data_IF_943806359252
#
_entry.id   IF_943806359252
#
_cell.length_a   1.000
_cell.length_b   1.000
_cell.length_c   1.000
_cell.angle_alpha   90.00
_cell.angle_beta   90.00
_cell.angle_gamma   90.00
#
_symmetry.space_group_name_H-M   'P 1'
#
loop_
_entity.id
_entity.type
_entity.pdbx_description
1 polymer ?
#
# COMPACT_ATOMS: atom_id res chain seq x y z
N UNK A 1 -7.43 12.85 -34.96
CA UNK A 1 -9.24 12.12 -35.19
C UNK A 1 -9.50 12.03 -33.69
N UNK A 2 -11.04 12.29 -33.60
CA UNK A 2 -12.03 11.84 -32.59
C UNK A 2 -12.98 11.06 -33.00
N UNK A 3 -13.13 10.07 -31.80
CA UNK A 3 -14.09 8.93 -32.50
C UNK A 3 -15.43 8.64 -31.57
N UNK A 4 -16.51 9.21 -32.05
CA UNK A 4 -17.68 8.33 -31.34
C UNK A 4 -18.30 7.40 -31.45
N UNK A 5 -17.95 6.17 -30.65
CA UNK A 5 -18.01 4.29 -30.85
C UNK A 5 -19.01 4.53 -29.83
N UNK A 6 -20.27 3.69 -31.05
CA UNK A 6 -21.49 2.92 -30.83
C UNK A 6 -22.42 4.21 -30.43
N UNK A 7 -21.95 5.26 -31.64
CA UNK A 7 -22.62 6.86 -31.06
C UNK A 7 -24.37 6.91 -31.63
N UNK A 8 -24.85 5.65 -32.21
CA UNK A 8 -26.07 5.31 -32.08
C UNK A 8 -26.96 7.00 -33.14
N UNK A 9 -27.73 7.10 -33.08
CA UNK A 9 -28.62 8.13 -34.04
C UNK A 9 -27.91 9.11 -33.82
N UNK A 10 -27.12 9.72 -32.86
CA UNK A 10 -26.98 11.20 -32.39
C UNK A 10 -25.24 10.97 -31.51
N UNK A 11 -24.07 10.93 -32.77
CA UNK A 11 -23.10 11.41 -32.93
C UNK A 11 -22.60 12.71 -31.64
N UNK A 12 -21.20 12.66 -31.14
CA UNK A 12 -21.22 13.79 -30.36
C UNK A 12 -20.31 14.98 -31.23
N UNK A 13 -21.22 16.15 -31.10
CA UNK A 13 -20.51 16.99 -31.78
C UNK A 13 -18.83 17.05 -32.58
N UNK A 14 -18.44 17.28 -33.43
CA UNK A 14 -16.76 17.07 -33.16
C UNK A 14 -16.31 15.62 -33.47
N UNK A 15 -16.93 14.68 -33.33
CA UNK A 15 -16.56 13.16 -33.82
C UNK A 15 -16.74 12.60 -34.97
N UNK A 16 -16.17 11.59 -34.98
CA UNK A 16 -16.69 10.80 -36.20
C UNK A 16 -17.51 9.82 -35.87
N UNK A 17 -18.63 9.71 -35.97
CA UNK A 17 -19.73 8.85 -35.48
C UNK A 17 -19.45 6.91 -36.11
N UNK A 18 -18.86 5.95 -34.87
CA UNK A 18 -18.73 4.56 -35.29
C UNK A 18 -20.08 3.94 -34.60
N UNK A 19 -20.84 3.02 -35.41
CA UNK A 19 -21.53 2.33 -35.21
C UNK A 19 -21.92 0.64 -35.97
N UNK A 20 -22.41 -0.10 -35.69
CA UNK A 20 -22.74 -1.55 -36.19
C UNK A 20 -23.99 -0.74 -37.13
N UNK A 21 -24.81 -0.49 -36.75
CA UNK A 21 -26.11 0.15 -37.44
C UNK A 21 -25.90 1.19 -38.50
N UNK A 22 -26.61 1.66 -39.62
CA UNK A 22 -26.45 2.55 -40.63
C UNK A 22 -27.43 3.65 -40.12
N UNK A 23 -27.24 4.53 -38.66
CA UNK A 23 -28.33 5.45 -38.61
C UNK A 23 -27.78 6.63 -38.75
N UNK A 24 -28.59 7.92 -38.76
CA UNK A 24 -28.55 8.82 -38.55
C UNK A 24 -27.28 9.38 -37.49
N UNK A 25 -26.07 10.17 -38.30
CA UNK A 25 -25.07 10.25 -37.55
C UNK A 25 -24.14 9.49 -37.63
N UNK A 26 -23.84 7.94 -38.04
CA UNK A 26 -22.96 6.98 -38.43
C UNK A 26 -22.24 7.54 -39.88
N UNK A 27 -21.02 8.01 -39.59
CA UNK A 27 -20.22 8.72 -40.86
C UNK A 27 -19.40 7.12 -41.11
N UNK A 28 -18.81 6.18 -40.02
CA UNK A 28 -18.27 4.70 -40.17
C UNK A 28 -19.21 3.70 -39.71
N UNK A 29 -19.84 2.45 -40.67
CA UNK A 29 -20.64 1.76 -40.23
C UNK A 29 -19.51 0.55 -39.50
N UNK A 30 -19.30 -0.02 -38.74
CA UNK A 30 -18.14 -1.08 -37.92
C UNK A 30 -19.09 -1.26 -36.43
N UNK A 31 -18.10 -3.00 -36.78
CA UNK A 31 -18.96 -3.99 -35.44
C UNK A 31 -17.45 -3.08 -34.54
N UNK A 32 -17.57 -3.38 -33.14
CA UNK A 32 -16.71 -3.11 -32.20
C UNK A 32 -16.64 -4.96 -31.71
N UNK A 33 -16.86 -5.39 -32.17
CA UNK A 33 -16.45 -6.92 -32.24
C UNK A 33 -15.49 -7.60 -33.28
N UNK A 34 -15.04 -6.48 -34.17
CA UNK A 34 -14.13 -6.93 -35.18
C UNK A 34 -13.34 -5.77 -35.54
N UNK A 35 -12.22 -6.06 -36.01
CA UNK A 35 -10.71 -4.81 -36.40
C UNK A 35 -11.78 -3.44 -37.10
N UNK A 36 -11.47 -2.58 -36.39
CA UNK A 36 -12.04 -0.85 -36.68
C UNK A 36 -11.32 -0.12 -37.72
N UNK A 37 -11.85 -0.01 -39.19
CA UNK A 37 -11.34 0.27 -40.01
C UNK A 37 -10.96 1.87 -39.98
N UNK A 38 -9.79 2.02 -38.86
CA UNK A 38 -8.70 3.09 -38.94
C UNK A 38 -7.52 2.49 -39.01
N UNK A 39 -6.65 3.24 -39.06
CA UNK A 39 -4.80 3.10 -39.13
C UNK A 39 -4.30 3.50 -37.38
N UNK A 40 -3.49 2.48 -37.59
CA UNK A 40 -2.84 2.39 -36.03
C UNK A 40 -2.54 4.05 -35.48
N UNK A 41 -3.01 4.57 -34.61
CA UNK A 41 -2.04 5.71 -34.21
C UNK A 41 -2.84 7.01 -34.93
N UNK A 42 -4.01 6.65 -34.99
CA UNK A 42 -4.79 8.08 -35.63
C UNK A 42 -5.44 8.74 -35.10
N UNK A 43 -6.28 8.15 -33.63
CA UNK A 43 -6.98 8.54 -33.12
C UNK A 43 -6.29 9.17 -31.81
N UNK A 44 -7.00 9.96 -31.47
CA UNK A 44 -6.37 11.30 -30.12
C UNK A 44 -7.70 11.23 -29.16
N UNK A 45 -8.78 11.24 -29.70
CA UNK A 45 -10.09 11.08 -28.29
C UNK A 45 -11.11 10.03 -29.02
N UNK A 46 -11.43 9.54 -28.16
CA UNK A 46 -12.75 8.41 -28.18
C UNK A 46 -13.41 8.45 -27.20
N UNK A 47 -14.74 8.95 -27.38
CA UNK A 47 -16.17 8.50 -26.22
C UNK A 47 -16.51 7.39 -26.75
N UNK A 48 -17.31 6.77 -26.02
CA UNK A 48 -18.19 5.02 -26.07
C UNK A 48 -19.12 5.57 -25.02
N UNK A 49 -20.14 5.73 -25.25
CA UNK A 49 -21.21 5.52 -24.13
C UNK A 49 -22.35 4.74 -24.27
N UNK A 50 -22.22 3.78 -23.72
CA UNK A 50 -23.64 2.89 -23.41
C UNK A 50 -23.47 2.06 -24.45
N UNK A 51 -22.01 1.43 -25.00
CA UNK A 51 -22.00 1.08 -26.59
C UNK A 51 -20.96 -0.59 -25.76
N UNK A 52 -19.85 -0.74 -25.18
CA UNK A 52 -19.31 -1.40 -24.41
C UNK A 52 -19.80 -2.22 -23.75
N UNK A 53 -21.04 -2.42 -23.27
CA UNK A 53 -21.77 -3.17 -22.63
C UNK A 53 -21.94 -4.57 -23.41
N UNK A 54 -22.53 -3.96 -24.46
CA UNK A 54 -23.44 -5.03 -25.78
C UNK A 54 -22.35 -6.06 -26.71
N UNK A 55 -20.61 -5.16 -26.42
CA UNK A 55 -19.43 -6.02 -27.16
C UNK A 55 -19.58 -7.67 -26.54
N UNK A 56 -19.07 -8.50 -26.74
CA UNK A 56 -19.26 -9.84 -27.12
C UNK A 56 -17.63 -10.20 -26.62
N UNK A 57 -16.57 -9.73 -27.10
CA UNK A 57 -15.31 -9.64 -26.70
C UNK A 57 -14.63 -7.89 -26.16
N UNK A 58 -14.53 -8.10 -25.14
CA UNK A 58 -14.35 -6.79 -24.07
C UNK A 58 -12.64 -6.21 -24.32
N UNK A 59 -12.03 -7.67 -24.16
CA UNK A 59 -10.28 -7.39 -24.67
C UNK A 59 -10.08 -7.02 -25.64
N UNK A 60 -10.93 -8.03 -27.24
CA UNK A 60 -11.01 -7.50 -28.18
C UNK A 60 -10.69 -5.85 -28.46
N UNK A 61 -12.25 -5.45 -28.43
CA UNK A 61 -12.25 -4.14 -28.24
C UNK A 61 -11.45 -3.29 -27.85
N UNK A 62 -10.91 -3.38 -26.17
CA UNK A 62 -10.27 -2.54 -26.02
C UNK A 62 -8.70 -2.87 -26.49
N UNK A 63 -8.19 -3.89 -27.19
CA UNK A 63 -7.03 -3.79 -28.15
C UNK A 63 -7.08 -2.99 -29.09
N UNK A 64 -8.11 -3.21 -30.09
CA UNK A 64 -8.34 -2.66 -31.23
C UNK A 64 -8.58 -1.03 -31.26
N UNK A 65 -9.32 -0.89 -30.01
CA UNK A 65 -9.28 1.04 -29.65
C UNK A 65 -7.78 1.42 -29.22
N UNK A 66 -6.77 0.39 -28.54
CA UNK A 66 -5.24 0.93 -28.23
C UNK A 66 -4.87 0.48 -29.53
N UNK A 67 -5.24 -0.12 -30.33
CA UNK A 67 -4.29 0.06 -31.37
C UNK A 67 -3.98 1.41 -32.83
N UNK A 68 -5.86 2.01 -32.55
CA UNK A 68 -5.76 2.75 -33.29
C UNK A 68 -5.28 4.22 -32.54
N UNK A 69 -6.04 4.03 -31.40
CA UNK A 69 -5.42 5.19 -30.71
C UNK A 69 -4.02 5.58 -30.51
N UNK A 70 -3.50 7.08 -30.69
CA UNK A 70 -1.92 7.06 -30.51
C UNK A 70 -1.67 7.15 -28.95
N UNK A 71 -0.45 7.42 -28.64
CA UNK A 71 0.07 7.70 -27.24
C UNK A 71 -0.49 9.00 -26.73
N UNK A 72 -0.46 8.83 -25.57
CA UNK A 72 -1.55 9.70 -24.90
C UNK A 72 -3.13 10.06 -25.06
N UNK A 73 -3.41 9.26 -26.00
CA UNK A 73 -4.82 9.71 -26.36
C UNK A 73 -5.78 9.49 -25.55
N UNK A 74 -6.69 9.88 -25.27
CA UNK A 74 -7.95 9.72 -23.76
C UNK A 74 -8.95 8.89 -24.96
N UNK A 75 -9.46 8.08 -23.62
CA UNK A 75 -11.10 7.28 -24.04
C UNK A 75 -12.01 7.73 -22.51
N UNK A 76 -13.02 8.50 -23.12
CA UNK A 76 -13.67 8.15 -22.41
C UNK A 76 -15.07 7.05 -22.25
N UNK A 77 -14.91 6.68 -21.02
CA UNK A 77 -16.33 5.51 -21.34
C UNK A 77 -17.29 5.17 -20.26
N UNK A 78 -18.13 5.86 -21.00
CA UNK A 78 -19.91 5.90 -20.00
C UNK A 78 -20.28 4.47 -20.09
N UNK A 79 -20.73 3.94 -19.24
CA UNK A 79 -21.36 2.36 -19.04
C UNK A 79 -22.29 2.83 -17.83
N UNK A 80 -23.30 1.59 -17.87
CA UNK A 80 -24.23 1.62 -16.74
C UNK A 80 -23.31 0.68 -15.60
N UNK A 81 -23.63 1.13 -14.73
CA UNK A 81 -23.06 0.21 -13.48
C UNK A 81 -23.51 -1.16 -13.42
N UNK A 82 -22.28 -1.90 -12.78
CA UNK A 82 -22.74 -3.00 -12.63
C UNK A 82 -23.74 -3.65 -11.67
N UNK A 83 -23.59 -3.29 -10.89
CA UNK A 83 -24.79 -3.85 -9.25
C UNK A 83 -25.77 -2.81 -9.20
N UNK A 84 -26.45 -2.41 -10.58
CA UNK A 84 -27.78 -2.35 -10.93
C UNK A 84 -28.86 -3.04 -11.44
N UNK A 85 -29.82 -3.63 -10.69
CA UNK A 85 -30.64 -4.52 -10.88
C UNK A 85 -31.35 -4.55 -12.52
N UNK A 86 -31.79 -3.38 -12.98
CA UNK A 86 -32.22 -3.75 -14.35
C UNK A 86 -31.05 -3.88 -15.32
N UNK A 87 -29.18 -3.21 -15.38
CA UNK A 87 -28.87 -3.97 -16.02
C UNK A 87 -28.44 -5.01 -15.86
N UNK A 88 -28.10 -5.90 -15.15
CA UNK A 88 -27.87 -7.32 -14.35
C UNK A 88 -29.48 -7.98 -14.79
N UNK A 89 -30.58 -7.46 -15.42
CA UNK A 89 -31.40 -8.72 -15.89
C UNK A 89 -31.62 -8.07 -17.87
N UNK A 90 -30.97 -6.92 -17.81
CA UNK A 90 -30.84 -7.00 -19.25
C UNK A 90 -30.30 -7.84 -20.08
N UNK A 91 -30.63 -8.76 -21.21
CA UNK A 91 -30.03 -9.90 -21.85
C UNK A 91 -29.04 -9.05 -22.76
N UNK A 92 -28.67 -8.53 -22.90
CA UNK A 92 -28.30 -7.36 -24.35
C UNK A 92 -26.89 -6.94 -23.46
N UNK A 93 -27.01 -6.88 -22.35
CA UNK A 93 -25.66 -6.33 -21.49
C UNK A 93 -24.70 -8.00 -21.48
N UNK A 94 -23.39 -7.89 -22.36
CA UNK A 94 -22.93 -9.20 -22.03
C UNK A 94 -21.74 -8.65 -21.36
N UNK A 95 -21.01 -7.47 -21.32
CA UNK A 95 -20.12 -7.37 -20.61
C UNK A 95 -20.47 -6.24 -19.32
N UNK A 96 -19.46 -6.31 -18.12
CA UNK A 96 -20.01 -5.62 -16.72
C UNK A 96 -19.01 -4.86 -16.64
N UNK A 97 -19.36 -3.26 -15.57
CA UNK A 97 -18.55 -2.23 -15.78
C UNK A 97 -18.51 -1.88 -14.04
N UNK A 98 -17.51 -2.16 -13.17
CA UNK A 98 -17.06 -1.74 -11.95
C UNK A 98 -15.86 -0.91 -12.11
N UNK A 99 -15.57 -0.33 -10.80
CA UNK A 99 -14.47 0.03 -10.20
C UNK A 99 -13.02 -0.34 -10.49
N UNK A 100 -13.30 -2.06 -10.79
CA UNK A 100 -11.94 -2.81 -10.98
C UNK A 100 -11.69 -3.17 -12.46
N UNK A 101 -12.90 -2.98 -12.92
CA UNK A 101 -12.57 -3.33 -14.87
C UNK A 101 -11.47 -2.61 -15.22
N UNK A 102 -11.15 -1.36 -15.18
CA UNK A 102 -10.34 -0.51 -15.97
C UNK A 102 -8.63 -1.35 -15.38
N UNK A 103 -8.74 -1.92 -14.61
CA UNK A 103 -7.63 -2.28 -13.38
C UNK A 103 -6.95 -3.44 -14.88
N UNK A 104 -8.02 -4.24 -15.19
CA UNK A 104 -7.34 -5.18 -16.71
C UNK A 104 -6.58 -4.68 -17.61
N UNK A 105 -6.47 -3.05 -17.92
CA UNK A 105 -6.47 -2.87 -19.30
C UNK A 105 -5.04 -2.11 -19.05
N UNK A 106 -4.08 -2.66 -17.31
CA UNK A 106 -2.80 -1.55 -17.33
C UNK A 106 -2.15 -2.69 -16.55
N UNK A 107 -0.68 -2.49 -17.05
CA UNK A 107 0.59 -3.38 -15.67
C UNK A 107 0.88 -2.26 -14.52
N UNK A 108 0.25 -1.14 -14.79
CA UNK A 108 0.97 0.29 -13.70
C UNK A 108 0.16 -0.32 -12.20
N UNK A 109 1.30 -0.24 -11.56
CA UNK A 109 1.06 -0.70 -9.97
C UNK A 109 0.07 0.23 -8.98
N UNK A 110 -0.24 1.31 -10.08
CA UNK A 110 -0.93 2.25 -9.16
C UNK A 110 -1.81 3.03 -10.03
N UNK A 111 -2.91 3.76 -9.49
CA UNK A 111 -3.57 4.82 -10.35
C UNK A 111 -3.94 6.19 -9.26
N UNK A 112 -3.84 7.03 -10.07
CA UNK A 112 -4.14 8.37 -9.36
C UNK A 112 -6.03 8.79 -8.90
N UNK A 113 -6.00 7.74 -7.98
CA UNK A 113 -7.28 7.21 -6.97
C UNK A 113 -7.28 6.90 -6.30
N UNK A 114 -7.98 7.15 -4.90
CA UNK A 114 -8.21 6.66 -3.62
C UNK A 114 -8.50 4.80 -3.52
N UNK A 115 -7.38 4.84 -2.80
CA UNK A 115 -7.54 3.25 -2.64
C UNK A 115 -9.14 2.33 -1.99
N UNK A 116 -9.91 3.75 -1.59
CA UNK A 116 -11.20 3.04 -0.99
C UNK A 116 -12.44 2.53 -2.01
N UNK A 117 -11.49 3.58 -3.03
CA UNK A 117 -12.95 3.47 -3.74
C UNK A 117 -12.55 1.76 -4.70
N UNK A 118 -11.18 1.26 -4.77
CA UNK A 118 -11.19 -0.18 -5.47
C UNK A 118 -10.33 -1.13 -4.41
N UNK A 119 -10.44 -0.66 -3.25
CA UNK A 119 -9.64 -1.80 -2.26
C UNK A 119 -10.40 -3.04 -2.01
N UNK A 120 -9.45 -4.26 -2.69
CA UNK A 120 -9.46 -5.53 -2.54
C UNK A 120 -8.38 -6.29 -1.71
N UNK A 121 -8.69 -7.44 -0.65
CA UNK A 121 -7.78 -7.89 0.23
C UNK A 121 -6.60 -8.92 -0.83
N UNK A 122 -7.22 -9.47 -1.66
CA UNK A 122 -6.18 -10.42 -2.73
C UNK A 122 -5.89 -9.61 -4.21
N UNK A 123 -6.06 -8.35 -4.20
CA UNK A 123 -5.67 -7.68 -5.13
C UNK A 123 -5.33 -6.19 -5.09
N UNK A 124 -4.22 -5.91 -4.38
CA UNK A 124 -3.35 -4.66 -3.48
C UNK A 124 -2.95 -3.84 -4.47
N UNK A 125 -2.18 -4.01 -5.17
CA UNK A 125 -1.81 -3.06 -6.56
C UNK A 125 -2.51 -2.93 -7.27
N UNK A 126 -2.86 -1.92 -8.32
CA UNK A 126 -3.98 -0.93 -9.24
C UNK A 126 -4.05 -2.24 -10.36
N UNK A 127 -3.03 -2.57 -10.95
CA UNK A 127 -2.93 -3.03 -12.79
C UNK A 127 -2.86 -4.58 -12.41
N UNK A 128 -3.74 -4.82 -13.13
CA UNK A 128 -3.93 -6.53 -13.17
C UNK A 128 -3.96 -7.14 -14.62
N UNK A 129 -3.30 -6.24 -15.68
CA UNK A 129 -2.96 -6.95 -16.95
C UNK A 129 -3.00 -7.88 -17.24
N UNK A 130 -1.85 -8.22 -16.52
CA UNK A 130 -1.06 -9.14 -16.27
C UNK A 130 -1.38 -10.36 -15.61
N UNK A 131 -2.39 -10.11 -14.82
CA UNK A 131 -2.53 -11.59 -13.64
C UNK A 131 -3.36 -12.82 -14.68
N UNK A 132 -2.87 -14.22 -13.65
CA UNK A 132 -2.99 -15.35 -14.89
C UNK A 132 -2.71 -15.44 -16.25
N UNK A 133 -0.90 -15.04 -15.79
CA UNK A 133 0.22 -15.03 -17.12
C UNK A 133 -0.61 -14.26 -18.30
N UNK A 134 -1.29 -13.49 -18.21
CA UNK A 134 -1.62 -12.68 -19.34
C UNK A 134 -1.08 -11.95 -19.86
N UNK A 135 -1.02 -11.18 -20.91
CA UNK A 135 -0.18 -10.42 -21.72
C UNK A 135 -1.21 -9.88 -22.63
N UNK A 136 -2.20 -8.66 -22.54
CA UNK A 136 -3.42 -8.11 -23.61
C UNK A 136 -2.85 -7.58 -24.89
N UNK A 137 -1.37 -7.17 -24.61
CA UNK A 137 -0.91 -6.36 -25.14
C UNK A 137 -0.91 -4.98 -25.49
N UNK A 138 -1.70 -4.37 -24.74
CA UNK A 138 -2.43 -2.76 -23.94
C UNK A 138 -2.08 -2.69 -22.69
N UNK A 139 -2.17 -1.01 -22.77
CA UNK A 139 -1.90 -0.67 -21.78
C UNK A 139 -2.37 1.16 -21.61
N UNK A 140 -3.51 0.91 -20.99
CA UNK A 140 -4.19 2.25 -20.92
C UNK A 140 -4.67 2.41 -19.37
N UNK A 141 -4.19 3.28 -19.62
CA UNK A 141 -4.21 3.71 -17.79
C UNK A 141 -5.37 4.98 -17.19
N UNK A 142 -5.90 4.23 -16.08
CA UNK A 142 -7.23 5.51 -15.84
C UNK A 142 -6.54 6.13 -15.11
N UNK A 143 -7.04 7.64 -15.01
CA UNK A 143 -7.15 9.10 -14.81
C UNK A 143 -7.87 9.64 -13.74
N UNK A 144 -8.97 9.08 -13.95
CA UNK A 144 -10.41 9.50 -13.23
C UNK A 144 -11.40 8.88 -13.35
N UNK A 145 -12.09 8.23 -12.20
CA UNK A 145 -13.57 7.81 -12.18
C UNK A 145 -14.71 8.30 -11.89
N UNK A 146 -15.96 8.42 -12.09
CA UNK A 146 -16.55 8.87 -12.06
C UNK A 146 -18.12 8.47 -11.80
N UNK A 147 -18.78 8.58 -10.44
CA UNK A 147 -19.93 7.46 -9.92
C UNK A 147 -20.94 8.64 -10.34
N UNK A 148 -22.30 8.30 -11.00
CA UNK A 148 -23.39 8.63 -11.06
C UNK A 148 -24.49 7.67 -9.96
N UNK A 149 -24.86 8.26 -8.96
CA UNK A 149 -25.29 7.57 -7.55
C UNK A 149 -27.06 7.42 -8.41
N UNK A 150 -27.59 6.51 -7.51
CA UNK A 150 -29.44 7.09 -7.64
C UNK A 150 -29.75 8.64 -7.00
N UNK A 151 -30.70 9.06 -7.55
CA UNK A 151 -30.90 10.50 -6.42
C UNK A 151 -31.12 10.77 -5.34
N UNK A 152 -31.61 9.28 -4.65
CA UNK A 152 -31.62 8.99 -3.38
C UNK A 152 -30.81 9.13 -2.31
N UNK A 153 -29.73 8.83 -3.24
CA UNK A 153 -27.94 8.41 -2.59
C UNK A 153 -27.00 9.46 -3.03
N UNK A 154 -27.67 10.73 -4.02
CA UNK A 154 -26.61 11.44 -4.52
C UNK A 154 -26.24 12.46 -3.38
N UNK A 155 -26.50 12.99 -2.34
CA UNK A 155 -26.28 13.54 -1.23
C UNK A 155 -25.62 13.02 0.16
N UNK A 156 -25.54 11.65 0.39
CA UNK A 156 -24.85 11.25 0.99
C UNK A 156 -23.36 11.51 1.18
N UNK A 157 -22.92 11.57 2.52
CA UNK A 157 -21.64 11.40 2.71
C UNK A 157 -21.15 11.07 1.75
N UNK A 158 -19.54 11.28 0.70
CA UNK A 158 -18.66 10.39 -0.20
C UNK A 158 -18.32 9.25 0.62
N UNK A 159 -17.76 9.19 1.68
CA UNK A 159 -17.46 7.62 2.25
C UNK A 159 -18.76 6.64 2.54
N UNK A 160 -19.38 7.13 3.08
CA UNK A 160 -20.81 6.72 2.97
C UNK A 160 -21.62 5.73 1.90
N UNK A 161 -21.34 6.51 0.60
CA UNK A 161 -21.86 6.21 -0.68
C UNK A 161 -20.57 5.12 -1.11
N UNK A 162 -19.88 5.01 -1.26
CA UNK A 162 -18.25 4.39 -1.53
C UNK A 162 -18.79 3.05 -0.95
N UNK A 163 -19.51 3.34 0.28
CA UNK A 163 -19.27 1.67 1.08
C UNK A 163 -20.40 1.09 0.77
N UNK A 164 -21.72 2.09 0.62
CA UNK A 164 -23.17 1.47 0.00
C UNK A 164 -22.85 0.91 -1.05
N UNK A 165 -21.73 1.74 -2.42
CA UNK A 165 -21.80 1.02 -3.85
C UNK A 165 -20.98 -0.50 -3.80
N UNK A 166 -20.13 -0.17 -2.77
CA UNK A 166 -19.76 -1.60 -2.88
C UNK A 166 -19.97 -2.86 -2.20
N UNK A 167 -21.37 -2.74 -1.52
CA UNK A 167 -21.99 -3.73 -0.69
C UNK A 167 -23.98 -3.80 -1.05
N UNK A 168 -23.91 -2.38 -1.56
CA UNK A 168 -25.55 -2.81 -2.11
C UNK A 168 -25.91 -2.68 -3.79
N UNK A 169 -26.66 -3.20 -3.79
CA UNK A 169 -27.40 -3.27 -5.44
C UNK A 169 -28.26 -2.09 -5.62
N UNK A 170 -28.41 -1.53 -7.04
CA UNK A 170 -28.84 -0.15 -6.53
C UNK A 170 -28.68 1.22 -6.51
N UNK A 171 -27.44 1.53 -6.23
CA UNK A 171 -26.77 2.83 -5.26
C UNK A 171 -26.25 3.72 -6.53
N UNK A 172 -25.60 2.63 -6.96
CA UNK A 172 -24.84 3.23 -8.65
C UNK A 172 -25.60 3.08 -9.30
N UNK A 173 -25.55 3.88 -10.95
CA UNK A 173 -26.31 3.66 -12.07
C UNK A 173 -25.57 3.50 -13.07
N UNK A 174 -24.80 4.53 -13.05
CA UNK A 174 -23.33 4.58 -14.22
C UNK A 174 -22.28 5.23 -13.65
N UNK A 175 -21.44 4.61 -14.44
CA UNK A 175 -20.04 5.11 -14.08
C UNK A 175 -19.42 5.55 -15.39
N UNK A 176 -18.43 6.48 -14.88
CA UNK A 176 -17.54 6.65 -15.79
C UNK A 176 -16.26 6.90 -15.86
N UNK A 177 -15.29 5.88 -16.56
CA UNK A 177 -13.95 6.32 -16.95
C UNK A 177 -13.01 6.70 -17.83
N UNK A 178 -12.30 7.62 -16.98
CA UNK A 178 -11.27 8.63 -17.86
C UNK A 178 -9.89 8.32 -18.05
N UNK A 179 -9.41 7.86 -19.06
CA UNK A 179 -8.46 6.67 -19.30
C UNK A 179 -7.74 7.61 -20.70
N UNK A 180 -6.07 6.89 -20.44
CA UNK A 180 -5.09 7.36 -21.18
C UNK A 180 -4.57 6.11 -22.10
N UNK A 181 -4.03 6.55 -23.58
CA UNK A 181 -3.21 5.39 -23.96
C UNK A 181 -1.66 5.26 -23.66
N UNK A 182 -1.31 4.58 -23.09
CA UNK A 182 0.42 4.62 -22.56
C UNK A 182 1.03 3.63 -23.44
N UNK A 183 1.73 3.83 -24.52
CA UNK A 183 2.23 3.04 -25.36
C UNK A 183 3.62 3.35 -25.09
N UNK A 184 4.73 4.42 -24.85
CA UNK A 184 6.43 4.71 -24.30
C UNK A 184 6.27 4.02 -22.88
N UNK A 185 7.38 3.36 -22.91
CA UNK A 185 8.20 3.26 -21.20
C UNK A 185 8.53 4.43 -21.35
N UNK A 186 7.46 5.71 -20.48
CA UNK A 186 8.25 6.49 -19.27
C UNK A 186 8.00 6.99 -18.43
N UNK A 187 7.59 6.17 -17.37
CA UNK A 187 7.20 6.11 -16.19
C UNK A 187 7.30 8.11 -15.82
N UNK A 188 8.11 8.64 -16.28
CA UNK A 188 8.21 9.99 -15.59
C UNK A 188 7.10 10.87 -16.11
N UNK A 189 6.68 11.27 -17.66
CA UNK A 189 6.46 11.58 -17.45
C UNK A 189 4.04 10.91 -17.72
N UNK A 190 3.93 9.99 -16.74
CA UNK A 190 2.70 9.70 -16.54
C UNK A 190 2.54 10.35 -15.02
N UNK A 191 4.27 10.12 -14.38
CA UNK A 191 3.89 10.72 -13.18
C UNK A 191 3.66 12.06 -13.32
N UNK A 192 4.24 12.75 -14.18
CA UNK A 192 3.88 14.60 -14.55
C UNK A 192 2.66 14.92 -14.81
N UNK A 193 1.82 13.60 -15.98
CA UNK A 193 0.73 14.25 -16.32
C UNK A 193 -0.40 13.86 -15.25
N UNK A 194 -0.21 12.72 -13.66
CA UNK A 194 -1.31 12.48 -12.67
C UNK A 194 -0.96 13.63 -11.99
N UNK A 195 0.22 14.67 -11.89
CA UNK A 195 0.32 15.34 -10.98
C UNK A 195 -0.67 16.73 -11.49
N UNK A 196 -0.64 17.01 -12.74
CA UNK A 196 -1.47 17.99 -13.18
C UNK A 196 -2.95 17.52 -13.90
N UNK A 197 -3.39 16.75 -13.12
CA UNK A 197 -5.31 16.50 -13.17
C UNK A 197 -6.19 17.72 -13.50
N UNK A 198 -5.64 18.14 -12.63
CA UNK A 198 -6.39 19.53 -12.08
C UNK A 198 -6.83 20.21 -12.85
N UNK A 199 -5.24 20.53 -14.31
CA UNK A 199 -5.69 20.85 -15.50
C UNK A 199 -6.05 20.13 -16.79
N UNK A 200 -6.26 18.81 -16.40
CA UNK A 200 -5.78 17.67 -17.38
C UNK A 200 -7.29 18.28 -18.26
N UNK A 201 -7.56 18.56 -19.48
CA UNK A 201 -8.93 18.40 -20.90
C UNK A 201 -9.28 17.30 -20.48
N UNK A 202 -9.71 16.91 -19.12
CA UNK A 202 -11.13 15.37 -19.96
C UNK A 202 -12.15 16.08 -20.60
N UNK A 203 -12.84 14.94 -21.27
CA UNK A 203 -13.85 15.01 -22.31
C UNK A 203 -14.97 14.80 -21.35
N UNK A 204 -15.57 16.19 -21.21
CA UNK A 204 -16.56 16.48 -20.17
C UNK A 204 -17.90 16.46 -21.44
N UNK A 205 -18.45 15.59 -21.93
CA UNK A 205 -19.92 15.70 -22.26
C UNK A 205 -21.09 16.42 -22.28
N UNK A 206 -21.90 17.06 -22.98
CA UNK A 206 -22.83 17.47 -22.74
C UNK A 206 -23.88 16.32 -21.20
N UNK A 207 -23.95 14.71 -21.90
CA UNK A 207 -24.93 14.40 -21.21
C UNK A 207 -24.07 14.03 -19.86
N UNK A 208 -22.72 14.10 -20.24
CA UNK A 208 -22.25 13.76 -18.46
C UNK A 208 -22.18 15.14 -17.75
N UNK A 209 -22.43 16.47 -17.59
CA UNK A 209 -22.88 17.91 -17.26
C UNK A 209 -24.27 17.58 -17.39
N UNK A 210 -25.20 17.00 -17.89
CA UNK A 210 -26.10 17.06 -17.45
C UNK A 210 -26.77 15.83 -16.30
N UNK A 211 -26.11 15.01 -16.80
CA UNK A 211 -26.02 13.72 -15.32
C UNK A 211 -25.74 14.45 -14.16
N UNK A 212 -24.19 14.96 -13.46
CA UNK A 212 -24.11 15.68 -12.58
C UNK A 212 -25.02 16.66 -12.16
N UNK A 213 -25.55 17.50 -13.02
CA UNK A 213 -26.92 18.35 -12.31
C UNK A 213 -27.89 17.77 -11.89
N UNK A 214 -28.56 16.95 -12.78
CA UNK A 214 -29.56 16.02 -12.66
C UNK A 214 -29.47 15.48 -10.79
N UNK A 215 -28.15 15.21 -10.77
CA UNK A 215 -28.00 14.36 -9.80
C UNK A 215 -27.64 15.56 -8.18
N UNK A 216 -27.82 16.78 -8.87
CA UNK A 216 -27.83 18.12 -7.74
C UNK A 216 -29.38 17.85 -7.64
N UNK A 217 -29.61 17.95 -8.76
CA UNK A 217 -31.35 18.58 -8.76
C UNK A 217 -32.20 18.01 -7.81
N UNK A 218 -32.13 16.79 -7.84
CA UNK A 218 -33.18 16.06 -7.17
C UNK A 218 -33.35 16.58 -5.64
N UNK A 219 -34.31 16.59 -5.16
CA UNK A 219 -35.31 16.52 -3.43
C UNK A 219 -34.71 15.16 -3.25
N UNK A 220 -34.32 15.49 -1.71
CA UNK A 220 -34.38 14.10 -0.73
C UNK A 220 -35.62 13.24 -1.10
N UNK A 221 -35.43 11.77 -1.46
CA UNK A 221 -36.82 11.38 -1.37
C UNK A 221 -36.36 10.74 0.42
N UNK A 222 -37.23 10.98 1.50
CA UNK A 222 -37.69 10.28 2.52
C UNK A 222 -38.40 9.16 1.92
N UNK A 223 -37.25 7.83 1.95
CA UNK A 223 -37.73 6.68 2.33
C UNK A 223 -37.35 5.75 3.34
N UNK A 224 -37.66 4.89 3.88
CA UNK A 224 -37.23 3.52 4.78
C UNK A 224 -36.10 3.34 4.43
N UNK A 225 -35.65 3.26 2.76
CA UNK A 225 -34.38 2.49 2.89
C UNK A 225 -33.02 3.45 2.97
N UNK A 226 -33.24 4.45 3.12
CA UNK A 226 -32.24 5.41 3.53
C UNK A 226 -31.59 4.99 5.07
N UNK A 227 -32.89 4.82 5.90
CA UNK A 227 -33.28 4.47 7.38
C UNK A 227 -32.42 3.30 7.62
N UNK A 228 -32.78 2.35 6.56
CA UNK A 228 -32.52 1.26 6.83
C UNK A 228 -31.06 0.80 5.94
N UNK A 229 -30.64 1.59 5.15
CA UNK A 229 -29.06 1.64 4.76
C UNK A 229 -28.24 2.65 5.69
N UNK A 230 -28.64 3.24 6.73
CA UNK A 230 -28.48 3.80 7.44
C UNK A 230 -28.23 2.40 8.58
N UNK A 231 -29.21 2.12 8.68
CA UNK A 231 -28.72 0.94 9.63
C UNK A 231 -28.02 -0.19 9.66
N UNK A 232 -28.07 -0.52 8.32
CA UNK A 232 -27.20 -1.71 7.96
C UNK A 232 -25.87 -1.37 7.72
N UNK A 233 -25.55 -0.58 7.76
CA UNK A 233 -23.92 0.17 7.68
C UNK A 233 -23.79 0.89 8.98
N UNK A 234 -24.70 1.20 9.50
CA UNK A 234 -24.51 1.67 11.23
C UNK A 234 -24.29 0.40 11.84
N UNK A 235 -24.97 -0.64 11.49
CA UNK A 235 -24.21 -2.14 12.35
C UNK A 235 -22.61 -2.34 11.68
N UNK A 236 -22.84 -2.46 10.56
CA UNK A 236 -21.41 -2.63 10.01
C UNK A 236 -19.94 -1.41 10.16
N UNK A 237 -20.64 -0.40 10.52
CA UNK A 237 -19.40 1.04 10.73
C UNK A 237 -19.38 0.22 12.72
N UNK A 238 -20.12 -0.09 13.34
CA UNK A 238 -20.50 -0.69 14.53
C UNK A 238 -19.31 -1.80 14.64
N UNK A 239 -19.54 -2.79 13.93
CA UNK A 239 -18.75 -4.17 13.86
C UNK A 239 -17.18 -3.80 13.43
N UNK A 240 -17.21 -2.73 12.54
CA UNK A 240 -15.72 -2.41 12.36
C UNK A 240 -15.15 -1.64 13.21
N UNK A 241 -16.17 -0.65 13.72
CA UNK A 241 -15.42 0.19 14.69
C UNK A 241 -14.89 -0.63 16.15
N UNK A 242 -15.96 -1.66 16.53
CA UNK A 242 -15.78 -2.51 17.53
C UNK A 242 -14.83 -3.81 17.14
N UNK A 243 -14.44 -4.06 16.07
CA UNK A 243 -13.06 -4.87 15.81
C UNK A 243 -11.51 -4.03 15.84
N UNK A 244 -12.28 -2.58 15.51
CA UNK A 244 -10.77 -1.96 15.47
C UNK A 244 -10.72 -1.25 17.17
N UNK A 245 -11.66 -1.07 17.70
CA UNK A 245 -11.45 -1.21 19.06
C UNK A 245 -10.88 -2.26 20.35
N UNK A 246 -11.19 -3.55 19.65
CA UNK A 246 -10.78 -4.95 20.24
C UNK A 246 -9.01 -4.79 19.26
N UNK A 247 -9.05 -4.09 18.62
CA UNK A 247 -7.60 -4.04 17.93
C UNK A 247 -6.75 -3.51 18.54
N UNK A 248 -7.18 -2.08 18.86
CA UNK A 248 -6.83 -0.96 19.81
C UNK A 248 -6.42 -1.53 21.08
N UNK A 249 -7.88 -2.44 22.31
CA UNK A 249 -7.48 -2.85 23.06
C UNK A 249 -6.55 -4.12 23.05
N UNK A 250 -6.28 -4.62 21.73
CA UNK A 250 -5.25 -5.75 22.08
C UNK A 250 -3.68 -4.63 21.93
N UNK A 251 -3.85 -3.86 20.91
CA UNK A 251 -2.65 -3.52 20.70
C UNK A 251 -2.45 -2.63 22.49
N UNK A 252 -3.33 -1.78 22.89
CA UNK A 252 -3.22 -1.56 24.05
C UNK A 252 -2.74 -2.46 25.06
N UNK A 253 -3.49 -3.48 25.18
CA UNK A 253 -2.95 -4.46 25.84
C UNK A 253 -1.35 -5.26 25.77
N UNK A 254 -1.37 -4.97 24.41
CA UNK A 254 0.11 -5.49 23.88
C UNK A 254 1.38 -4.08 24.35
N UNK A 255 0.42 -3.12 24.64
CA UNK A 255 1.85 -1.91 24.84
C UNK A 255 1.42 -1.58 26.53
N UNK A 256 0.63 -2.57 26.93
CA UNK A 256 1.10 -2.12 28.68
C UNK A 256 1.66 -3.88 28.87
N UNK A 257 1.33 -4.71 28.48
CA UNK A 257 2.33 -5.99 28.73
C UNK A 257 3.83 -5.27 27.79
N UNK A 258 4.13 -4.73 26.32
CA UNK A 258 5.66 -3.72 25.93
C UNK A 258 5.71 -3.01 27.29
N UNK A 259 5.14 -2.18 27.47
CA UNK A 259 5.07 -1.09 28.72
C UNK A 259 5.89 -1.45 30.14
N UNK A 260 5.24 -2.76 30.38
CA UNK A 260 5.66 -3.60 32.01
C UNK A 260 6.74 -4.19 31.63
N UNK A 261 7.18 -5.11 29.94
CA UNK A 261 7.85 -4.96 29.64
C UNK A 261 9.41 -3.71 29.53
N UNK A 262 8.92 -2.73 29.89
CA UNK A 262 10.01 -2.01 29.35
C UNK A 262 9.89 -0.73 30.47
N UNK A 263 9.19 -0.53 31.31
CA UNK A 263 9.58 0.25 32.77
C UNK A 263 11.03 -0.21 33.31
N UNK A 264 12.20 0.69 32.04
CA UNK A 264 13.13 1.06 33.02
C UNK A 264 12.78 2.35 33.52
N UNK A 265 13.54 3.45 33.73
CA UNK A 265 13.73 4.49 34.10
C UNK A 265 13.94 5.49 32.90
N UNK A 266 13.52 6.82 32.21
CA UNK A 266 13.86 7.51 31.29
C UNK A 266 15.23 7.99 31.66
N UNK A 267 16.32 8.33 30.73
CA UNK A 267 17.37 9.27 30.95
C UNK A 267 17.46 10.43 31.00
N UNK A 268 18.72 10.99 32.08
CA UNK A 268 18.48 12.69 32.26
C UNK A 268 18.85 12.91 30.55
N UNK A 269 18.30 13.98 30.41
CA UNK A 269 18.88 15.15 29.33
C UNK A 269 20.31 14.86 29.15
N UNK A 270 20.71 14.93 29.77
CA UNK A 270 22.55 15.61 30.13
C UNK A 270 23.15 14.06 29.62
N UNK A 271 22.32 12.28 30.20
CA UNK A 271 23.10 10.92 29.79
C UNK A 271 22.58 10.86 28.46
N UNK A 272 21.23 11.74 27.78
CA UNK A 272 20.81 11.77 26.05
C UNK A 272 22.29 12.40 25.48
N UNK A 273 22.53 13.48 26.05
CA UNK A 273 23.23 14.43 25.01
C UNK A 273 25.13 13.40 25.09
N UNK A 274 25.55 12.56 26.27
CA UNK A 274 26.79 12.70 26.28
C UNK A 274 26.57 10.82 25.23
N UNK A 275 25.34 10.41 25.24
CA UNK A 275 25.23 9.52 24.84
C UNK A 275 25.26 9.38 22.91
N UNK A 276 24.45 10.60 22.19
CA UNK A 276 24.53 11.05 21.26
C UNK A 276 26.23 11.54 20.60
N UNK A 277 26.67 12.18 21.40
CA UNK A 277 27.94 12.54 21.18
C UNK A 277 28.95 11.20 21.02
N UNK A 278 28.64 10.25 21.52
CA UNK A 278 29.17 9.33 21.69
C UNK A 278 29.34 7.88 20.65
N UNK A 279 27.82 7.87 20.21
CA UNK A 279 27.58 7.48 18.92
C UNK A 279 28.23 8.09 17.64
N UNK A 280 28.19 9.35 17.10
CA UNK A 280 28.77 10.29 16.25
C UNK A 280 29.92 10.74 16.82
N UNK A 281 30.72 10.20 17.45
CA UNK A 281 32.52 9.83 17.61
C UNK A 281 32.88 8.26 16.84
N UNK A 282 32.21 7.40 17.32
CA UNK A 282 32.31 5.97 17.08
C UNK A 282 32.00 5.44 15.72
N UNK A 283 30.93 6.28 15.41
CA UNK A 283 30.06 5.35 14.18
C UNK A 283 30.37 6.28 12.73
N UNK A 284 31.31 6.23 11.89
CA UNK A 284 31.04 6.97 10.84
C UNK A 284 30.56 6.61 9.85
N UNK A 285 30.22 5.08 9.46
CA UNK A 285 29.75 5.01 8.10
C UNK A 285 28.23 5.02 8.05
N UNK A 286 27.39 4.50 9.11
CA UNK A 286 26.02 5.12 8.80
C UNK A 286 25.65 5.62 10.27
N UNK A 287 24.77 6.36 10.24
CA UNK A 287 24.34 6.68 11.66
C UNK A 287 23.05 6.48 12.26
N UNK A 288 23.28 5.36 13.51
CA UNK A 288 21.77 5.29 13.84
C UNK A 288 20.71 5.99 13.66
N UNK A 289 19.43 5.87 13.66
CA UNK A 289 18.37 6.42 13.38
C UNK A 289 17.54 6.60 14.69
N UNK A 290 17.41 4.99 15.59
CA UNK A 290 16.75 5.01 16.83
C UNK A 290 17.46 4.17 17.61
N UNK A 291 17.54 4.71 19.03
CA UNK A 291 18.17 3.78 20.17
C UNK A 291 17.18 3.57 21.40
N UNK A 292 17.14 2.49 21.99
CA UNK A 292 16.68 1.86 23.48
C UNK A 292 18.08 1.48 24.06
N UNK A 293 17.39 1.37 25.85
CA UNK A 293 18.08 0.98 26.66
C UNK A 293 16.94 -0.53 26.88
N UNK A 294 17.93 -1.65 27.14
CA UNK A 294 17.44 -2.67 27.65
C UNK A 294 16.90 -2.60 29.08
N UNK A 295 16.26 -3.70 29.63
CA UNK A 295 16.31 -3.92 31.57
C UNK A 295 17.59 -4.11 31.77
N UNK A 296 17.80 -3.31 32.90
CA UNK A 296 18.98 -3.71 33.86
C UNK A 296 19.46 -5.48 34.04
N UNK A 297 20.43 -5.71 33.29
CA UNK A 297 21.29 -7.15 33.59
C UNK A 297 21.17 -7.66 35.12
N UNK A 298 20.51 -8.85 35.27
CA UNK A 298 20.32 -8.94 37.01
C UNK A 298 21.29 -9.68 37.49
N UNK A 299 21.95 -9.19 38.61
CA UNK A 299 23.17 -10.02 38.98
C UNK A 299 22.84 -11.86 39.30
N UNK A 300 21.43 -12.38 39.31
CA UNK A 300 21.19 -13.51 39.53
C UNK A 300 20.23 -13.67 38.11
N UNK A 301 20.54 -14.60 37.47
CA UNK A 301 19.91 -14.97 36.15
C UNK A 301 20.48 -14.38 34.90
N UNK A 302 20.08 -13.99 33.48
CA UNK A 302 20.65 -13.11 32.78
C UNK A 302 19.21 -12.71 31.60
N UNK A 303 19.51 -11.57 30.39
CA UNK A 303 18.41 -10.98 29.74
C UNK A 303 18.99 -11.74 28.41
N UNK A 304 18.21 -12.42 27.55
CA UNK A 304 17.62 -12.85 26.18
C UNK A 304 17.54 -12.09 25.31
N UNK A 305 18.49 -12.47 23.91
CA UNK A 305 17.95 -11.82 22.90
C UNK A 305 17.94 -12.79 21.82
N UNK A 306 17.41 -12.67 20.89
CA UNK A 306 16.64 -13.86 19.58
C UNK A 306 18.32 -13.35 19.08
N UNK A 307 19.07 -14.22 18.42
CA UNK A 307 20.19 -14.39 16.82
C UNK A 307 18.91 -14.52 15.63
N UNK A 308 19.49 -13.58 15.33
CA UNK A 308 18.53 -13.97 13.72
C UNK A 308 20.28 -13.17 12.71
N UNK A 309 20.06 -13.95 11.37
CA UNK A 309 21.29 -13.89 10.70
C UNK A 309 21.82 -15.29 10.06
N UNK A 310 22.41 -15.05 8.93
CA UNK A 310 23.21 -16.11 8.38
C UNK A 310 24.78 -15.44 7.91
N UNK A 311 25.87 -16.37 8.46
CA UNK A 311 27.36 -15.76 8.44
C UNK A 311 28.49 -16.56 9.53
N UNK A 312 29.52 -16.54 9.71
CA UNK A 312 30.57 -17.00 10.47
C UNK A 312 30.91 -15.72 11.26
N UNK A 313 30.75 -16.30 12.54
CA UNK A 313 31.05 -15.05 13.76
C UNK A 313 32.59 -15.48 14.21
N UNK A 314 33.54 -14.32 15.08
CA UNK A 314 34.35 -14.74 15.78
C UNK A 314 34.94 -13.70 17.17
N UNK A 315 33.55 -13.23 16.85
CA UNK A 315 33.68 -11.67 17.88
C UNK A 315 32.25 -11.86 18.49
N UNK A 316 32.03 -10.95 19.56
CA UNK A 316 30.99 -10.06 19.72
C UNK A 316 31.48 -8.77 20.92
N UNK A 317 31.03 -7.86 19.87
CA UNK A 317 30.86 -6.48 20.91
C UNK A 317 29.71 -5.91 20.92
N UNK A 318 29.64 -5.74 22.43
CA UNK A 318 28.19 -4.86 23.24
C UNK A 318 28.33 -3.66 23.62
N UNK A 319 27.47 -2.24 23.37
CA UNK A 319 27.26 -1.15 23.61
C UNK A 319 26.51 -1.78 24.92
N UNK A 320 27.23 -1.21 26.04
CA UNK A 320 26.63 -0.90 27.16
C UNK A 320 26.33 0.61 28.08
N UNK A 321 25.44 0.70 28.68
CA UNK A 321 24.93 1.89 29.35
C UNK A 321 25.38 0.94 31.08
N UNK A 322 26.58 2.22 31.65
CA UNK A 322 26.43 2.27 33.44
C UNK A 322 25.32 3.16 33.98
N UNK A 323 24.45 3.09 34.79
CA UNK A 323 24.13 3.51 35.53
C UNK A 323 24.86 4.50 36.77
N UNK A 324 26.13 3.85 37.12
CA UNK A 324 26.91 4.42 38.13
C UNK A 324 28.63 3.86 37.73
N UNK A 325 29.65 4.59 37.95
CA UNK A 325 30.85 3.73 37.27
C UNK A 325 30.75 2.43 38.25
N UNK A 326 31.24 1.29 38.28
CA UNK A 326 31.31 0.28 38.86
C UNK A 326 33.43 -0.24 38.72
N UNK A 327 33.18 -0.52 40.07
CA UNK A 327 34.74 -1.10 40.11
C UNK A 327 33.96 -2.70 40.71
N UNK A 328 35.10 -3.23 39.63
CA UNK A 328 35.17 -4.57 39.97
C UNK A 328 33.92 -5.88 39.38
N UNK A 329 32.73 -4.95 39.03
CA UNK A 329 31.57 -5.51 38.07
C UNK A 329 32.40 -6.42 36.67
N UNK A 330 31.24 -7.14 36.47
CA UNK A 330 31.44 -8.35 35.17
C UNK A 330 30.18 -8.07 34.59
N UNK A 331 30.24 -8.35 32.57
CA UNK A 331 29.56 -8.88 32.27
C UNK A 331 30.19 -10.12 31.59
N UNK A 332 28.97 -11.01 31.94
CA UNK A 332 28.86 -12.09 30.85
C UNK A 332 28.00 -12.01 29.69
N UNK A 333 28.67 -12.84 28.69
CA UNK A 333 27.92 -13.60 27.56
C UNK A 333 27.72 -14.97 27.35
N UNK A 334 26.84 -15.42 26.91
CA UNK A 334 26.39 -16.62 26.48
C UNK A 334 26.00 -16.67 25.61
N UNK A 335 26.41 -17.57 24.25
CA UNK A 335 26.12 -17.79 22.88
C UNK A 335 25.26 -19.34 23.24
N UNK A 336 23.96 -19.33 22.96
CA UNK A 336 23.04 -20.66 23.13
C UNK A 336 22.06 -21.21 21.79
N UNK A 337 22.72 -22.51 21.43
CA UNK A 337 22.29 -22.90 20.29
C UNK A 337 20.82 -23.10 20.41
N UNK A 338 20.64 -23.40 19.01
CA UNK A 338 18.54 -24.03 18.74
C UNK A 338 18.22 -24.99 19.43
N UNK A 339 19.08 -25.97 19.99
CA UNK A 339 18.76 -26.91 21.22
C UNK A 339 18.71 -26.30 22.85
N UNK A 340 18.83 -25.23 22.83
CA UNK A 340 18.87 -24.72 23.97
C UNK A 340 20.53 -24.85 24.99
N UNK A 341 21.29 -25.32 24.39
CA UNK A 341 22.57 -25.40 25.51
C UNK A 341 23.43 -24.46 24.84
N UNK A 342 23.81 -24.07 26.07
CA UNK A 342 25.52 -23.04 25.99
C UNK A 342 26.09 -23.60 25.25
N UNK A 343 26.71 -23.17 23.82
CA UNK A 343 27.78 -23.78 23.51
C UNK A 343 29.21 -22.79 23.08
N UNK A 344 28.74 -21.34 24.15
CA UNK A 344 30.16 -20.90 24.43
C UNK A 344 29.80 -19.88 25.44
N UNK A 345 30.43 -19.49 26.60
CA UNK A 345 30.60 -18.26 27.50
C UNK A 345 31.73 -17.23 27.34
N UNK A 346 31.64 -16.18 27.99
CA UNK A 346 32.96 -15.61 28.30
C UNK A 346 32.33 -13.73 29.57
N UNK A 347 33.37 -13.76 30.21
CA UNK A 347 32.79 -13.10 31.01
C UNK A 347 33.86 -11.82 30.54
N UNK A 348 33.60 -10.23 30.84
CA UNK A 348 34.64 -8.86 30.82
C UNK A 348 34.38 -8.01 31.63
N UNK A 349 35.24 -7.22 32.21
CA UNK A 349 35.74 -5.84 33.41
C UNK A 349 34.96 -5.47 32.36
N UNK A 350 33.74 -4.62 33.53
CA UNK A 350 33.40 -3.15 33.10
C UNK A 350 34.53 -1.84 33.95
N UNK A 351 35.02 -2.18 34.11
CA UNK A 351 36.38 -1.16 34.79
C UNK A 351 36.51 -0.15 34.05
N UNK A 352 37.02 -0.79 32.45
CA UNK A 352 37.25 0.66 31.41
C UNK A 352 36.15 1.14 30.80
N UNK A 353 34.98 1.14 31.09
CA UNK A 353 33.70 1.61 30.54
C UNK A 353 33.25 2.77 31.52
N UNK A 354 32.93 3.69 31.13
CA UNK A 354 32.89 4.75 32.06
C UNK A 354 30.88 4.98 32.39
N UNK A 355 30.52 5.60 31.09
CA UNK A 355 28.90 5.59 31.29
C UNK A 355 27.88 5.00 30.56
N UNK A 356 29.07 5.13 29.55
CA UNK A 356 28.97 4.43 27.43
C UNK A 356 29.87 3.63 27.24
N UNK A 357 30.15 2.56 26.94
CA UNK A 357 31.14 1.74 26.03
C UNK A 357 30.88 0.72 25.37
N UNK A 358 31.81 0.28 24.57
CA UNK A 358 31.93 -0.74 24.03
C UNK A 358 32.84 -2.51 24.78
N UNK A 359 31.81 -3.17 25.21
CA UNK A 359 32.21 -4.13 25.92
C UNK A 359 32.71 -5.67 24.49
N UNK A 360 33.95 -6.09 24.47
CA UNK A 360 34.15 -6.75 23.40
C UNK A 360 34.88 -8.08 23.85
N UNK A 361 34.19 -8.99 23.16
CA UNK A 361 34.36 -10.57 23.68
C UNK A 361 34.83 -11.17 22.63
N UNK A 362 36.38 -12.15 22.88
CA UNK A 362 36.97 -12.66 21.41
C UNK A 362 36.32 -13.99 21.63
N UNK A 363 35.87 -14.84 21.08
CA UNK A 363 35.20 -16.07 20.49
C UNK A 363 36.60 -17.17 20.77
N UNK A 364 37.81 -16.78 19.98
CA UNK A 364 38.84 -17.61 19.25
C UNK A 364 38.44 -18.98 18.98
N UNK A 365 37.29 -18.48 18.37
CA UNK A 365 36.48 -19.67 17.27
C UNK A 365 35.40 -19.19 16.37
N UNK A 366 35.34 -19.83 15.56
CA UNK A 366 34.17 -19.23 14.54
C UNK A 366 32.94 -20.27 14.72
N UNK A 367 31.94 -19.47 14.55
CA UNK A 367 30.67 -20.27 15.03
C UNK A 367 29.56 -19.71 13.59
N UNK A 368 29.20 -20.15 13.19
CA UNK A 368 27.70 -19.80 12.51
C UNK A 368 26.79 -19.30 13.39
N UNK A 369 25.84 -18.14 12.56
CA UNK A 369 25.08 -17.36 13.38
C UNK A 369 23.57 -17.66 13.01
N UNK A 370 23.61 -18.89 12.38
CA UNK A 370 22.12 -19.57 12.20
C UNK A 370 22.54 -20.86 12.57
N UNK A 371 22.88 -21.02 13.64
CA UNK A 371 22.92 -22.44 14.70
C UNK A 371 22.73 -21.84 16.27
N UNK A 372 23.00 -20.64 15.67
CA UNK A 372 22.80 -19.69 17.45
C UNK A 372 21.31 -19.44 17.59
N UNK A 373 20.68 -19.86 18.63
CA UNK A 373 19.19 -19.25 19.00
C UNK A 373 19.38 -18.09 19.85
N UNK A 374 19.98 -17.88 21.19
CA UNK A 374 20.10 -16.95 21.67
C UNK A 374 21.50 -16.42 22.34
N UNK A 375 21.67 -15.16 22.68
CA UNK A 375 22.68 -14.46 23.08
C UNK A 375 22.05 -14.03 24.86
N UNK A 376 22.64 -14.57 25.53
CA UNK A 376 22.52 -14.25 26.65
C UNK A 376 22.92 -13.17 27.50
N UNK A 377 23.09 -12.32 27.89
CA UNK A 377 23.71 -11.38 29.21
C UNK A 377 23.67 -11.55 30.77
N UNK A 378 24.52 -11.84 31.30
CA UNK A 378 24.65 -12.07 32.72
C UNK A 378 25.51 -11.02 33.31
N UNK A 379 25.33 -10.79 35.04
CA UNK A 379 26.02 -9.98 35.83
C UNK A 379 26.76 -10.54 36.83
N UNK A 380 27.83 -10.27 36.74
CA UNK A 380 28.58 -10.96 38.13
C UNK A 380 29.04 -9.28 39.20
N UNK A 381 29.36 -9.42 39.97
CA UNK A 381 28.91 -8.13 41.43
C UNK A 381 28.58 -7.19 40.93
N UNK A 382 27.40 -6.92 40.12
CA UNK A 382 26.56 -5.94 40.11
C UNK A 382 26.28 -5.14 40.87
N UNK A 383 26.68 -3.85 42.10
CA UNK A 383 26.26 -2.73 42.18
C UNK A 383 25.42 -2.30 42.17
N UNK A 384 25.65 -2.05 40.72
CA UNK A 384 24.47 -0.63 40.00
C UNK A 384 24.15 -1.30 38.48
N UNK A 385 22.80 -0.48 37.99
CA UNK A 385 22.53 -1.16 37.24
C UNK A 385 23.54 -1.11 35.69
N UNK A 386 23.86 -2.17 34.91
CA UNK A 386 23.94 -1.98 33.89
C UNK A 386 22.74 -2.48 32.84
N UNK A 387 23.12 -2.00 31.64
CA UNK A 387 21.91 -2.29 30.50
C UNK A 387 23.05 -2.48 29.01
N UNK A 388 22.23 -2.68 28.53
CA UNK A 388 22.49 -3.27 26.72
C UNK A 388 21.90 -2.00 25.98
N UNK A 389 22.53 -1.65 25.33
CA UNK A 389 21.98 -0.38 24.12
C UNK A 389 21.87 -1.05 23.11
N UNK A 390 20.36 -1.27 22.94
CA UNK A 390 19.94 -1.83 21.18
C UNK A 390 19.39 -0.36 20.04
N UNK A 391 20.13 -0.67 19.17
CA UNK A 391 20.37 0.48 18.32
C UNK A 391 19.43 -0.13 16.75
N UNK A 392 19.05 0.61 16.10
CA UNK A 392 18.52 0.27 14.83
C UNK A 392 19.25 1.12 14.24
N UNK A 393 19.53 0.15 12.94
CA UNK A 393 19.96 0.98 11.77
C UNK A 393 19.38 0.43 10.36
N UNK A 394 19.06 1.86 9.87
CA UNK A 394 17.72 1.50 8.60
C UNK A 394 18.76 1.79 7.38
N UNK A 395 18.34 0.19 6.32
CA UNK A 395 18.71 1.05 4.56
C UNK A 395 17.55 1.53 4.09
N UNK A 396 17.55 2.05 3.30
CA UNK A 396 16.12 2.81 3.03
C UNK A 396 15.52 1.39 2.06
N UNK A 397 14.34 2.02 2.39
CA UNK A 397 12.82 1.46 1.74
C UNK A 397 12.75 0.23 0.80
N UNK A 398 11.40 -0.41 1.02
CA UNK A 398 10.03 -0.54 1.82
C UNK A 398 9.90 -1.85 2.71
N UNK A 399 11.24 -2.68 3.05
CA UNK A 399 10.80 -3.57 3.75
C UNK A 399 11.76 -3.97 4.92
N UNK A 400 10.50 -4.03 6.21
CA UNK A 400 10.55 -3.99 7.59
C UNK A 400 12.02 -3.37 8.50
N UNK A 401 11.56 -2.85 9.40
CA UNK A 401 13.02 -2.18 10.05
C UNK A 401 12.99 -3.70 10.82
N UNK A 402 14.37 -3.67 10.27
CA UNK A 402 15.32 -4.79 10.91
C UNK A 402 15.76 -4.55 12.72
N UNK A 403 14.87 -5.41 13.25
CA UNK A 403 14.40 -5.57 14.35
C UNK A 403 16.19 -4.77 15.62
N UNK A 404 15.71 -3.54 16.64
CA UNK A 404 16.27 -3.06 17.69
C UNK A 404 17.23 -4.40 17.83
N UNK A 405 18.28 -4.88 17.50
CA UNK A 405 19.07 -5.81 18.19
C UNK A 405 19.78 -5.24 19.10
N UNK A 406 20.60 -5.87 20.01
CA UNK A 406 21.47 -5.32 21.15
C UNK A 406 23.01 -5.03 19.81
N UNK A 407 23.25 -3.91 20.13
CA UNK A 407 24.49 -4.14 19.20
C UNK A 407 25.51 -5.14 19.02
N UNK A 408 25.10 -6.42 18.80
CA UNK A 408 26.22 -7.39 18.39
C UNK A 408 27.09 -7.49 16.90
N UNK A 409 27.87 -7.25 16.93
CA UNK A 409 28.71 -7.07 15.85
C UNK A 409 29.43 -8.12 15.80
N UNK A 410 29.26 -9.45 14.94
CA UNK A 410 29.81 -10.39 14.75
C UNK A 410 30.82 -9.77 13.75
N UNK A 411 32.18 -9.42 13.63
CA UNK A 411 33.11 -9.61 12.47
C UNK A 411 34.24 -10.70 12.76
N UNK A 412 33.88 -10.19 11.39
CA UNK A 412 35.16 -11.11 10.64
C UNK A 412 36.57 -10.36 10.80
N UNK A 413 37.37 -10.92 12.12
CA UNK A 413 38.87 -9.59 11.97
C UNK A 413 39.56 -10.44 11.06
N UNK A 414 40.08 -9.80 10.50
CA UNK A 414 41.47 -10.15 9.53
C UNK A 414 42.60 -8.96 10.12
#
# INVERSE_FOLDING_TARGET
>A
MKLDVGCGPKCLPGFVGVDRFPLPGVQVVADLDKPLPFEDDSIELVHAAHSLEHVSDLMFTMRELYRVCKHKAQICIVVPYYEQKLNLANPYHLQVFNEHTPRFWSSCSWAPIDKKEYYHPHAVTWGLSQSDNSNPGLEIRLLRMEFFYFPRFSKMDPSCRIELRQHLTDVCHQIAYHLVVWKEDNEADYVALTENLGSYPFLDTPALQKSRVDAEAHEEEKFSTISYAENVLGEKLKEQRDYVAECERKLLRNEKLIGLLMSGPDLSDSDLKRFDEYLIANYSSHEPRDYRISRDIPSDGYVEYQVGGTGECNSVSVCVYLSADTQDAQLGVELVGKDNNVVWNSVEMLSGVSIVGVVNFSIGKKFKQEDIGFIRFFGRNLSVGVKVVECSIASRWPLRATKLVPYVCFSNED
#
